data_IF_143993825204
#
_entry.id   IF_143993825204
#
_cell.length_a   1.000
_cell.length_b   1.000
_cell.length_c   1.000
_cell.angle_alpha   90.00
_cell.angle_beta   90.00
_cell.angle_gamma   90.00
#
_symmetry.space_group_name_H-M   'P 1'
#
loop_
_entity.id
_entity.type
_entity.pdbx_description
1 polymer ?
#
# COMPACT_ATOMS: atom_id res chain seq x y z
N UNK A 1 3.64 3.30 -14.67
CA UNK A 1 3.50 2.49 -14.47
C UNK A 1 2.90 3.00 -13.23
N UNK A 2 1.35 2.73 -12.63
CA UNK A 2 1.07 3.71 -10.95
C UNK A 2 0.80 2.52 -10.23
N UNK A 3 1.99 2.20 -9.14
CA UNK A 3 1.56 1.69 -8.14
C UNK A 3 0.70 2.03 -6.96
N UNK A 4 0.15 1.20 -5.83
CA UNK A 4 -0.42 1.59 -4.76
C UNK A 4 0.01 0.49 -3.99
N UNK A 5 0.09 0.75 -2.58
CA UNK A 5 0.33 -0.49 -1.57
C UNK A 5 -0.37 -0.08 -0.11
N UNK A 6 -0.86 -1.17 0.29
CA UNK A 6 -1.49 -1.09 1.45
C UNK A 6 -1.31 -2.14 2.45
N UNK A 7 -1.31 -1.79 4.00
CA UNK A 7 -0.88 -2.82 4.76
C UNK A 7 -1.53 -2.89 6.19
N UNK A 8 -2.07 -4.09 6.74
CA UNK A 8 -2.59 -3.68 7.97
C UNK A 8 -1.02 -3.73 9.04
N UNK A 9 -1.10 -3.43 10.45
CA UNK A 9 -0.07 -3.27 11.44
C UNK A 9 0.69 -4.45 11.71
N UNK A 10 0.53 -5.96 10.67
CA UNK A 10 1.02 -7.06 10.69
C UNK A 10 2.29 -6.81 9.62
N UNK A 11 1.70 -5.95 8.20
CA UNK A 11 2.91 -5.35 7.22
C UNK A 11 3.29 -3.75 7.52
N UNK A 12 2.96 -3.37 8.92
CA UNK A 12 3.08 -1.70 8.48
C UNK A 12 4.63 -1.39 7.96
N UNK A 13 5.14 -2.08 9.15
CA UNK A 13 7.01 -1.77 9.14
C UNK A 13 8.01 -2.08 7.73
N UNK A 14 7.07 -3.09 7.52
CA UNK A 14 7.65 -4.19 5.84
C UNK A 14 7.11 -3.08 4.63
N UNK A 15 5.85 -2.55 4.77
CA UNK A 15 5.35 -1.69 3.74
C UNK A 15 6.37 -0.71 3.83
N UNK A 16 6.81 -0.47 4.68
CA UNK A 16 7.83 1.27 4.73
C UNK A 16 8.66 0.82 4.05
N UNK A 17 9.60 -0.05 4.51
CA UNK A 17 10.68 -0.90 3.48
C UNK A 17 10.71 -1.10 2.01
N UNK A 18 9.20 -1.61 1.53
CA UNK A 18 9.12 -1.85 0.25
C UNK A 18 8.32 -0.45 -0.47
N UNK A 19 8.22 0.64 0.00
CA UNK A 19 8.11 1.96 -0.30
C UNK A 19 9.57 2.12 -0.51
N UNK A 20 10.35 2.60 0.44
CA UNK A 20 11.80 2.89 0.05
C UNK A 20 12.24 1.86 -1.42
N UNK A 21 12.47 0.81 -1.34
CA UNK A 21 12.78 -0.03 -2.11
C UNK A 21 12.17 0.55 -3.72
N UNK A 22 11.02 0.31 -3.80
CA UNK A 22 10.48 0.83 -5.17
C UNK A 22 10.90 1.90 -5.48
N UNK A 23 10.61 3.14 -4.74
CA UNK A 23 11.45 4.26 -5.16
C UNK A 23 12.91 4.30 -5.22
N UNK A 24 13.89 3.29 -4.50
CA UNK A 24 15.08 3.74 -4.92
C UNK A 24 15.45 3.10 -6.61
N UNK A 25 14.29 1.94 -7.15
CA UNK A 25 14.22 1.58 -8.50
C UNK A 25 13.62 2.70 -9.32
N UNK A 26 13.84 3.71 -8.96
CA UNK A 26 13.08 5.07 -9.54
C UNK A 26 11.19 4.54 -10.48
N UNK A 27 10.75 3.86 -9.43
CA UNK A 27 9.50 4.03 -9.27
C UNK A 27 8.42 4.66 -8.11
N UNK A 28 7.23 5.07 -8.53
CA UNK A 28 6.86 5.80 -7.52
C UNK A 28 5.79 5.04 -7.16
N UNK A 29 5.29 4.96 -6.17
CA UNK A 29 4.45 3.95 -5.43
C UNK A 29 3.70 4.85 -4.15
N UNK A 30 1.95 4.79 -3.92
CA UNK A 30 1.02 5.77 -3.46
C UNK A 30 0.99 4.52 -2.65
N UNK A 31 0.94 5.43 -0.86
CA UNK A 31 0.36 4.31 0.29
C UNK A 31 -1.01 4.79 0.46
N UNK A 32 -1.75 3.92 0.01
CA UNK A 32 -3.28 3.97 0.45
C UNK A 32 -3.65 3.86 1.92
N UNK A 33 -2.98 3.69 2.78
CA UNK A 33 -3.33 3.39 4.71
C UNK A 33 -2.57 3.77 5.10
N UNK A 34 -3.00 4.07 6.72
CA UNK A 34 -2.49 4.28 7.76
C UNK A 34 -0.69 4.48 7.42
N UNK A 35 -0.71 5.72 8.12
CA UNK A 35 0.63 6.67 8.33
C UNK A 35 1.01 6.71 9.54
N UNK A 36 0.57 5.76 10.22
CA UNK A 36 0.22 5.26 11.97
C UNK A 36 0.25 3.75 12.31
N UNK A 37 1.03 3.28 12.96
CA UNK A 37 0.55 2.12 13.55
C UNK A 37 -0.38 1.88 14.79
N UNK A 38 -1.67 1.28 14.15
CA UNK A 38 -2.43 0.83 14.81
C UNK A 38 -2.63 -0.87 15.19
N UNK A 39 -2.20 -1.47 16.32
CA UNK A 39 -2.15 -2.69 16.98
C UNK A 39 -3.67 -3.27 16.81
N UNK A 40 -4.93 -2.75 16.25
CA UNK A 40 -5.88 -3.43 16.56
C UNK A 40 -6.67 -2.67 14.57
N UNK A 41 -5.79 -2.66 13.86
CA UNK A 41 -6.59 -2.26 12.79
C UNK A 41 -6.44 -4.19 11.56
N UNK A 42 -7.54 -3.60 10.99
CA UNK A 42 -7.57 -5.04 10.26
C UNK A 42 -7.57 -5.03 8.87
N UNK A 43 -6.98 -6.07 8.15
CA UNK A 43 -6.70 -6.41 6.96
C UNK A 43 -7.26 -6.23 5.78
N UNK A 44 -9.09 -6.52 5.79
CA UNK A 44 -9.70 -6.13 5.05
C UNK A 44 -9.70 -4.91 4.61
N UNK A 45 -10.02 -3.98 5.29
CA UNK A 45 -10.57 -2.24 5.50
C UNK A 45 -9.36 -2.19 4.64
N UNK A 46 -8.19 -2.38 4.83
CA UNK A 46 -6.83 -1.48 3.54
C UNK A 46 -6.59 -2.37 2.89
N UNK A 47 -6.72 -3.84 2.15
CA UNK A 47 -6.68 -4.40 1.53
C UNK A 47 -7.52 -4.25 0.24
N UNK A 48 -8.89 -3.16 0.90
CA UNK A 48 -10.14 -2.72 -0.01
C UNK A 48 -9.79 -1.77 -0.60
N UNK A 49 -9.00 -0.91 -0.23
CA UNK A 49 -8.82 0.63 -0.81
C UNK A 49 -7.61 0.00 -1.77
N UNK A 50 -6.77 -0.40 -1.91
CA UNK A 50 -5.99 -1.42 -2.81
C UNK A 50 -6.60 -2.12 -3.80
N UNK A 51 -7.75 -2.85 -4.04
CA UNK A 51 -8.27 -3.45 -5.24
C UNK A 51 -9.29 -2.84 -5.44
N UNK A 52 -10.29 -2.08 -4.77
CA UNK A 52 -11.47 -1.18 -5.57
C UNK A 52 -10.52 0.15 -6.35
N UNK A 53 -8.59 0.06 -6.08
CA UNK A 53 -8.61 1.64 -6.95
C UNK A 53 -7.69 0.73 -7.79
N UNK A 54 -7.45 -0.13 -7.95
CA UNK A 54 -7.51 -1.04 -9.14
C UNK A 54 -8.11 -1.55 -10.08
N UNK A 55 -9.32 -1.97 -9.82
CA UNK A 55 -10.76 -2.39 -10.27
C UNK A 55 -11.39 -0.79 -11.24
N UNK A 56 -10.92 0.53 -10.56
CA UNK A 56 -11.23 1.72 -11.66
C UNK A 56 -10.46 2.07 -12.64
N UNK A 57 -9.24 1.03 -12.53
CA UNK A 57 -8.05 2.10 -13.32
C UNK A 57 -7.49 3.05 -13.06
N UNK A 58 -7.25 3.58 -11.23
CA UNK A 58 -6.81 4.51 -10.88
C UNK A 58 -5.32 4.00 -10.71
N UNK A 59 -4.86 2.66 -10.56
CA UNK A 59 -3.70 2.27 -10.70
C UNK A 59 -3.83 1.13 -11.11
N UNK A 60 -2.18 0.61 -11.66
CA UNK A 60 -1.50 -0.31 -12.68
C UNK A 60 -1.65 -1.70 -12.20
N UNK A 61 -0.96 -1.55 -10.42
CA UNK A 61 -0.80 -2.60 -9.51
C UNK A 61 -1.35 -1.95 -8.13
N UNK A 62 -1.03 -3.33 -7.24
CA UNK A 62 -1.29 -3.40 -5.86
C UNK A 62 -0.35 -4.22 -5.39
N UNK A 63 0.14 -3.82 -3.80
CA UNK A 63 0.96 -4.85 -3.35
C UNK A 63 -0.22 -4.13 -1.52
#
# INVERSE_FOLDING_TARGET
MKICISADHGGFELKKIIIEHIKSMGLNVDDLNDNEYDAEDDYPDTTKLVAESISKNEYDKGI
#
